data_IF_706136213821
#
_entry.id   IF_706136213821
#
_cell.length_a   1.000
_cell.length_b   1.000
_cell.length_c   1.000
_cell.angle_alpha   90.00
_cell.angle_beta   90.00
_cell.angle_gamma   90.00
#
_symmetry.space_group_name_H-M   'P 1'
#
loop_
_entity.id
_entity.type
_entity.pdbx_description
1 polymer ?
#
# COMPACT_ATOMS: atom_id res chain seq x y z
N UNK A 1 -69.49 53.27 18.46
CA UNK A 1 -69.22 52.07 19.08
C UNK A 1 -68.31 50.93 17.87
N UNK A 2 -66.80 51.44 18.43
CA UNK A 2 -66.09 51.15 17.60
C UNK A 2 -65.66 49.39 17.83
N UNK A 3 -65.79 48.27 17.27
CA UNK A 3 -65.16 46.99 17.29
C UNK A 3 -64.07 46.52 16.88
N UNK A 4 -63.31 46.65 17.95
CA UNK A 4 -61.52 46.28 17.53
C UNK A 4 -61.89 44.92 17.20
N UNK A 5 -61.37 44.65 16.28
CA UNK A 5 -60.74 43.34 15.50
C UNK A 5 -59.10 42.66 15.87
N UNK A 6 -59.05 41.65 16.94
CA UNK A 6 -57.93 41.01 17.03
C UNK A 6 -57.76 39.96 16.37
N UNK A 7 -56.50 40.35 15.63
CA UNK A 7 -55.30 39.52 14.72
C UNK A 7 -54.61 38.93 15.55
N UNK A 8 -55.23 37.97 15.47
CA UNK A 8 -54.26 36.45 16.29
C UNK A 8 -53.07 36.16 15.21
N UNK A 9 -51.66 36.62 15.24
CA UNK A 9 -50.57 35.76 14.48
C UNK A 9 -50.40 34.50 15.02
N UNK A 10 -51.08 33.41 14.52
CA UNK A 10 -50.57 32.51 14.28
C UNK A 10 -49.05 31.94 14.35
N UNK A 11 -47.74 32.37 14.81
CA UNK A 11 -46.18 32.13 14.28
C UNK A 11 -46.39 30.79 14.00
N UNK A 12 -46.25 30.41 12.86
CA UNK A 12 -45.92 28.46 13.16
C UNK A 12 -44.37 28.45 12.81
N UNK A 13 -43.38 28.27 13.97
CA UNK A 13 -42.29 27.96 13.83
C UNK A 13 -42.17 26.76 13.22
N UNK A 14 -41.60 26.55 12.24
CA UNK A 14 -41.24 24.87 12.03
C UNK A 14 -39.85 25.03 12.32
N UNK A 15 -39.99 23.75 13.12
CA UNK A 15 -38.86 23.43 14.16
C UNK A 15 -38.53 22.27 12.81
N UNK A 16 -37.19 22.88 12.26
CA UNK A 16 -36.90 21.82 11.27
C UNK A 16 -35.59 21.03 11.62
N UNK A 17 -36.86 19.75 12.57
CA UNK A 17 -35.59 18.54 13.32
C UNK A 17 -35.00 18.20 11.92
N UNK A 18 -33.82 18.41 11.62
CA UNK A 18 -32.33 18.19 11.41
C UNK A 18 -31.99 16.62 12.63
N UNK A 19 -32.49 15.47 12.17
CA UNK A 19 -31.83 14.28 12.78
C UNK A 19 -30.84 14.24 12.53
N UNK A 20 -29.62 14.69 13.71
CA UNK A 20 -28.35 14.47 13.62
C UNK A 20 -28.61 13.17 13.86
N UNK A 21 -27.85 12.50 12.18
CA UNK A 21 -27.23 10.99 11.80
C UNK A 21 -26.25 10.90 12.81
N UNK A 22 -25.95 10.24 14.05
CA UNK A 22 -24.90 9.89 14.50
C UNK A 22 -24.01 9.14 13.81
N UNK A 23 -23.28 9.64 13.26
CA UNK A 23 -22.18 8.97 12.36
C UNK A 23 -21.25 8.05 13.31
N UNK A 24 -21.98 6.67 13.58
CA UNK A 24 -20.98 5.89 14.63
C UNK A 24 -19.23 5.44 13.91
N UNK A 25 -18.36 5.62 14.28
CA UNK A 25 -16.73 5.37 13.46
C UNK A 25 -16.58 4.11 15.01
N UNK A 26 -16.02 3.48 14.08
CA UNK A 26 -14.93 2.04 14.67
C UNK A 26 -13.76 2.67 15.11
N UNK A 27 -13.20 3.04 16.22
CA UNK A 27 -11.90 2.69 16.82
C UNK A 27 -11.39 1.16 16.95
N UNK A 28 -9.67 0.77 16.46
CA UNK A 28 -9.10 0.09 16.40
C UNK A 28 -7.93 -0.06 17.01
N UNK A 29 -7.57 -0.43 17.69
CA UNK A 29 -6.30 -0.05 17.99
C UNK A 29 -4.95 -1.64 17.22
N UNK A 30 -3.45 -1.16 16.60
CA UNK A 30 -3.02 -2.11 15.88
C UNK A 30 -1.36 -1.74 15.95
N UNK A 31 -0.70 -3.22 16.22
CA UNK A 31 0.60 -3.07 16.41
C UNK A 31 1.23 -2.72 15.04
N UNK A 32 2.84 -3.15 14.82
CA UNK A 32 3.55 -2.38 14.28
C UNK A 32 3.20 -3.74 12.90
N UNK A 33 2.64 -4.67 12.89
CA UNK A 33 1.92 -5.85 11.89
C UNK A 33 0.63 -5.08 11.34
N UNK A 34 0.25 -5.05 12.00
CA UNK A 34 -1.44 -4.11 11.57
C UNK A 34 -2.04 -5.14 12.07
N UNK A 35 -1.80 -5.87 13.02
CA UNK A 35 -3.06 -6.66 13.80
C UNK A 35 -3.49 -6.27 15.11
N UNK A 36 -4.76 -6.66 15.09
CA UNK A 36 -5.23 -5.58 17.02
C UNK A 36 -4.53 -5.98 17.73
N UNK A 37 -3.85 -4.41 18.78
CA UNK A 37 -3.63 -4.81 19.67
C UNK A 37 -4.33 -3.92 21.02
N UNK A 38 -3.74 -4.14 22.24
CA UNK A 38 -4.10 -3.13 23.16
C UNK A 38 -4.07 -1.64 23.32
N UNK A 39 -4.72 -0.67 23.75
CA UNK A 39 -4.66 0.74 23.96
C UNK A 39 -2.93 0.65 24.71
N UNK A 40 -2.84 -0.11 25.62
CA UNK A 40 -0.99 0.05 26.02
C UNK A 40 -0.30 -0.21 24.68
N UNK A 41 -0.30 -1.24 24.06
CA UNK A 41 0.92 -2.08 23.23
C UNK A 41 1.00 -1.18 22.06
N UNK A 42 -0.50 -0.50 21.52
CA UNK A 42 -0.44 -0.14 19.78
C UNK A 42 0.64 1.11 19.61
N UNK A 43 0.70 0.79 17.95
CA UNK A 43 1.83 1.46 17.24
C UNK A 43 0.92 2.24 16.19
N UNK A 44 -0.21 2.12 15.81
CA UNK A 44 -1.34 2.80 14.97
C UNK A 44 -2.61 2.30 16.04
N UNK A 45 -3.36 3.54 15.05
CA UNK A 45 -4.96 3.58 15.00
C UNK A 45 -5.64 3.50 14.11
N UNK A 46 -6.48 2.72 14.20
CA UNK A 46 -7.32 2.71 12.70
C UNK A 46 -8.86 3.03 13.19
N UNK A 47 -9.16 4.14 12.48
CA UNK A 47 -10.81 4.43 12.39
C UNK A 47 -11.34 3.93 10.98
N UNK A 48 -12.75 3.17 11.28
CA UNK A 48 -13.47 3.22 9.96
C UNK A 48 -14.76 4.25 10.13
N UNK A 49 -15.08 4.89 9.27
CA UNK A 49 -16.37 6.43 9.40
C UNK A 49 -17.42 4.98 8.86
N UNK A 50 -18.86 5.47 9.57
CA UNK A 50 -19.82 5.32 9.10
C UNK A 50 -20.25 3.17 9.51
N UNK A 51 -19.15 3.01 10.46
CA UNK A 51 -19.45 1.74 10.99
C UNK A 51 -20.70 0.93 11.22
N UNK A 52 -21.65 2.01 11.78
CA UNK A 52 -23.04 1.32 12.38
C UNK A 52 -24.07 1.71 10.91
N UNK A 53 -23.89 1.94 9.88
CA UNK A 53 -24.56 2.02 8.20
C UNK A 53 -24.11 0.60 7.30
N UNK A 54 -24.79 -0.10 6.96
CA UNK A 54 -24.58 -0.53 5.46
C UNK A 54 -24.45 0.18 4.14
N UNK A 55 -23.10 0.07 4.02
CA UNK A 55 -22.94 0.86 2.95
C UNK A 55 -21.89 0.07 2.32
N UNK A 56 -21.83 -0.10 0.82
CA UNK A 56 -21.47 -0.18 -0.32
C UNK A 56 -19.29 -0.60 0.05
N UNK A 57 -19.19 0.98 0.82
CA UNK A 57 -17.85 0.56 0.87
C UNK A 57 -17.71 2.27 2.15
N UNK A 58 -16.62 1.56 3.13
CA UNK A 58 -16.21 1.66 4.51
C UNK A 58 -15.08 3.20 4.13
N UNK A 59 -15.50 4.24 4.83
CA UNK A 59 -13.92 4.99 4.38
C UNK A 59 -12.88 4.43 6.01
N UNK A 60 -11.94 3.84 5.87
CA UNK A 60 -10.44 3.41 6.38
C UNK A 60 -9.19 4.47 6.46
N UNK A 61 -9.51 4.91 7.94
CA UNK A 61 -8.17 6.19 7.84
C UNK A 61 -7.07 5.61 9.21
N UNK A 62 -5.86 5.24 9.02
CA UNK A 62 -5.07 4.64 10.13
C UNK A 62 -4.05 5.95 10.16
N UNK A 63 -3.68 6.34 11.77
CA UNK A 63 -3.00 7.54 12.31
C UNK A 63 -2.13 6.88 12.82
N UNK A 64 -0.67 7.74 13.12
CA UNK A 64 0.19 7.28 13.56
C UNK A 64 0.09 7.44 15.58
N UNK A 65 0.55 7.26 16.01
CA UNK A 65 0.52 7.62 17.88
C UNK A 65 0.75 8.71 17.87
N UNK A 66 1.54 9.91 17.24
CA UNK A 66 1.04 11.42 17.16
C UNK A 66 0.22 11.73 16.63
N UNK A 67 -1.07 11.08 15.96
CA UNK A 67 -1.91 11.88 15.88
C UNK A 67 -2.03 11.74 14.21
N UNK A 68 -1.20 12.15 13.42
CA UNK A 68 -0.82 12.35 12.10
C UNK A 68 -1.33 10.67 11.39
N UNK A 69 -1.77 11.18 10.02
CA UNK A 69 -2.66 10.24 9.24
C UNK A 69 -1.41 9.41 8.77
N UNK A 70 -1.47 8.30 8.62
CA UNK A 70 -0.28 7.38 8.39
C UNK A 70 -1.19 6.68 7.15
N UNK A 71 -2.54 5.99 6.75
CA UNK A 71 -2.79 6.05 5.58
C UNK A 71 -4.75 6.40 5.65
N UNK A 72 -4.53 6.58 4.56
CA UNK A 72 -6.63 6.67 4.32
C UNK A 72 -7.09 6.04 3.02
N UNK A 73 -7.97 5.52 2.88
CA UNK A 73 -8.30 4.74 1.70
C UNK A 73 -10.27 4.07 2.20
N UNK A 74 -10.63 3.58 1.03
CA UNK A 74 -12.20 2.68 1.09
C UNK A 74 -11.38 1.19 1.42
N UNK A 75 -12.35 0.43 2.00
CA UNK A 75 -12.97 -0.56 2.37
C UNK A 75 -14.02 -1.42 1.90
N UNK A 76 -14.14 -2.59 1.08
CA UNK A 76 -15.32 -3.17 1.07
C UNK A 76 -16.25 -3.59 2.16
N UNK A 77 -15.55 -4.04 3.21
CA UNK A 77 -16.03 -4.74 4.15
C UNK A 77 -15.74 -3.77 5.96
N UNK A 78 -16.50 -4.00 6.41
CA UNK A 78 -15.92 -2.82 7.81
C UNK A 78 -15.31 -3.64 8.81
N UNK A 79 -15.05 -5.18 8.72
CA UNK A 79 -14.63 -5.67 9.84
C UNK A 79 -13.22 -6.40 9.15
N UNK A 80 -13.05 -6.48 7.73
CA UNK A 80 -11.71 -6.66 7.46
C UNK A 80 -11.69 -5.98 6.53
N UNK A 81 -10.10 -5.71 5.96
CA UNK A 81 -9.79 -4.06 5.37
C UNK A 81 -9.64 -5.17 3.63
N UNK A 82 -10.47 -4.81 3.08
CA UNK A 82 -10.38 -5.54 2.21
C UNK A 82 -10.81 -4.11 1.03
N UNK A 83 -9.45 -3.60 0.59
CA UNK A 83 -9.02 -2.24 -0.26
C UNK A 83 -10.13 -2.17 -1.65
N UNK A 84 -10.40 -0.86 -2.22
CA UNK A 84 -11.24 -0.87 -2.77
C UNK A 84 -10.70 0.94 -3.11
N UNK A 85 -10.49 1.04 -4.57
CA UNK A 85 -10.57 2.79 -4.60
C UNK A 85 -8.72 3.15 -4.28
N UNK A 86 -8.70 4.68 -4.39
CA UNK A 86 -7.50 5.18 -4.30
C UNK A 86 -7.16 4.89 -2.69
N UNK A 87 -6.01 4.36 -2.88
CA UNK A 87 -4.97 4.29 -1.05
C UNK A 87 -4.04 5.31 -1.27
N UNK A 88 -3.95 6.16 -0.01
CA UNK A 88 -3.07 7.34 0.07
C UNK A 88 -2.35 7.11 1.27
N UNK A 89 -0.56 6.79 1.20
CA UNK A 89 0.02 6.89 2.57
C UNK A 89 0.69 7.91 2.64
N UNK A 90 1.07 8.18 4.04
CA UNK A 90 1.47 9.30 4.65
C UNK A 90 3.47 8.83 5.51
N UNK A 91 4.15 10.17 5.52
CA UNK A 91 5.47 9.49 6.34
C UNK A 91 4.95 10.10 7.74
N UNK A 92 5.46 9.62 8.89
CA UNK A 92 5.24 10.35 10.31
C UNK A 92 5.55 11.98 10.11
N UNK A 93 6.44 12.13 9.19
CA UNK A 93 5.77 14.10 8.98
C UNK A 93 4.87 14.78 8.71
N UNK A 94 4.32 13.79 7.60
CA UNK A 94 2.99 14.04 6.92
C UNK A 94 2.65 14.05 5.50
N UNK A 95 4.11 14.30 4.86
CA UNK A 95 4.58 14.20 3.51
C UNK A 95 4.26 12.81 3.28
N UNK A 96 3.36 12.89 1.74
CA UNK A 96 2.70 11.76 0.78
C UNK A 96 4.11 11.01 0.27
N UNK A 97 3.59 9.76 1.50
CA UNK A 97 4.53 8.43 0.82
C UNK A 97 3.87 7.68 -0.13
N UNK A 98 2.75 7.09 -0.56
CA UNK A 98 2.88 6.67 -1.79
C UNK A 98 0.78 6.87 -1.82
N UNK A 99 0.81 6.64 -3.42
CA UNK A 99 -0.95 6.74 -4.08
C UNK A 99 -1.24 5.52 -4.57
N UNK A 100 -1.74 4.54 -4.38
CA UNK A 100 -2.33 3.19 -4.83
C UNK A 100 -3.19 3.40 -5.23
N UNK A 101 -3.98 2.60 -6.13
CA UNK A 101 -5.05 2.37 -6.77
C UNK A 101 -5.37 0.61 -6.54
N UNK A 102 -6.77 0.58 -5.38
CA UNK A 102 -7.05 -0.86 -5.63
C UNK A 102 -8.54 -1.62 -6.17
N UNK A 103 -8.48 -2.22 -6.85
CA UNK A 103 -9.63 -3.40 -6.79
C UNK A 103 -10.09 -4.60 -6.63
N UNK A 104 -11.21 -4.75 -5.24
CA UNK A 104 -11.06 -6.04 -4.61
C UNK A 104 -9.96 -6.49 -3.95
N UNK A 105 -9.23 -5.08 -3.67
CA UNK A 105 -7.90 -5.94 -2.44
C UNK A 105 -6.30 -6.08 -3.64
N UNK A 106 -7.06 -5.98 -5.01
CA UNK A 106 -5.77 -5.95 -5.89
C UNK A 106 -5.00 -4.79 -6.12
N UNK A 107 -3.77 -4.73 -6.50
CA UNK A 107 -3.07 -3.52 -7.21
C UNK A 107 -3.55 -3.02 -8.57
N UNK A 108 -4.23 -1.78 -9.07
CA UNK A 108 -4.77 -1.59 -10.39
C UNK A 108 -4.16 -0.27 -10.81
N UNK A 109 -3.85 -0.04 -11.95
CA UNK A 109 -3.52 0.91 -12.53
C UNK A 109 -2.13 1.92 -11.77
N UNK A 110 -2.53 3.63 -11.69
CA UNK A 110 -1.11 3.70 -11.60
C UNK A 110 -0.55 4.01 -10.12
N UNK A 111 0.80 3.36 -9.64
CA UNK A 111 0.95 3.66 -8.56
C UNK A 111 1.80 4.39 -8.64
N UNK A 112 1.79 5.54 -7.41
CA UNK A 112 3.15 6.40 -7.48
C UNK A 112 3.54 6.77 -5.85
N UNK A 113 4.91 6.64 -5.64
CA UNK A 113 5.98 7.00 -4.04
C UNK A 113 6.38 8.30 -4.60
N UNK A 114 6.78 8.49 -3.07
CA UNK A 114 7.58 9.57 -2.80
C UNK A 114 8.60 9.05 -1.77
N UNK A 115 9.96 10.05 -2.05
CA UNK A 115 10.93 9.97 -0.95
C UNK A 115 10.03 11.17 0.63
N UNK A 116 10.28 10.70 1.91
CA UNK A 116 10.27 11.32 2.76
C UNK A 116 10.92 12.59 2.71
N UNK A 117 11.53 13.65 1.68
CA UNK A 117 11.90 14.77 1.24
C UNK A 117 11.24 15.33 0.21
N UNK A 118 9.99 14.58 -0.07
CA UNK A 118 8.63 14.86 -1.05
C UNK A 118 9.56 14.80 -2.87
N UNK A 119 10.55 13.91 -2.89
CA UNK A 119 10.50 14.12 -4.31
C UNK A 119 10.25 12.67 -4.31
N UNK A 120 10.06 12.55 -5.67
CA UNK A 120 9.56 10.83 -6.58
C UNK A 120 10.35 10.21 -6.72
N UNK A 121 9.93 8.58 -6.26
CA UNK A 121 11.00 7.85 -5.89
C UNK A 121 10.75 6.85 -7.16
N UNK A 122 9.08 6.58 -7.31
CA UNK A 122 9.15 5.65 -8.70
C UNK A 122 7.50 5.59 -8.84
N UNK A 123 7.35 5.80 -10.23
CA UNK A 123 6.04 5.38 -10.73
C UNK A 123 6.20 3.89 -11.60
N UNK A 124 4.45 3.08 -11.04
CA UNK A 124 4.34 1.90 -11.87
C UNK A 124 3.37 1.67 -12.50
N UNK A 125 2.90 1.11 -13.00
CA UNK A 125 1.43 0.19 -13.90
C UNK A 125 1.25 -0.77 -13.10
N UNK A 126 0.17 -0.95 -12.15
CA UNK A 126 -0.18 -2.46 -11.84
C UNK A 126 -1.80 -3.21 -12.59
N UNK A 127 -1.76 -4.01 -12.70
CA UNK A 127 -2.98 -5.26 -13.45
C UNK A 127 -2.89 -6.12 -12.98
N UNK A 128 -4.18 -6.46 -12.64
CA UNK A 128 -4.85 -7.77 -12.10
C UNK A 128 -5.82 -8.17 -13.26
N UNK A 129 -5.40 -9.92 -13.51
CA UNK A 129 -6.30 -10.70 -14.35
C UNK A 129 -7.13 -11.41 -13.40
N UNK A 130 -8.37 -11.63 -12.91
CA UNK A 130 -9.02 -11.98 -12.51
C UNK A 130 -9.28 -13.69 -12.98
N UNK A 131 -9.17 -13.78 -14.24
CA UNK A 131 -9.48 -15.10 -15.36
C UNK A 131 -8.07 -16.01 -14.45
N UNK A 132 -7.02 -15.20 -14.57
CA UNK A 132 -5.47 -16.45 -14.54
C UNK A 132 -5.37 -16.21 -13.02
N UNK A 133 -5.88 -14.82 -11.78
CA UNK A 133 -6.20 -14.53 -10.96
C UNK A 133 -4.46 -14.32 -10.61
N UNK A 134 -3.72 -13.28 -11.64
CA UNK A 134 -2.10 -12.71 -11.82
C UNK A 134 -2.30 -11.39 -11.56
N UNK A 135 -1.31 -10.59 -10.86
CA UNK A 135 -0.97 -9.67 -10.78
C UNK A 135 0.09 -9.69 -11.78
N UNK A 136 0.51 -8.29 -12.42
CA UNK A 136 1.72 -7.94 -12.92
C UNK A 136 2.33 -6.06 -12.83
N UNK A 137 3.31 -5.75 -11.79
CA UNK A 137 3.53 -4.52 -12.18
C UNK A 137 4.83 -4.65 -12.73
N UNK A 138 4.59 -3.28 -13.72
CA UNK A 138 5.78 -2.28 -14.52
C UNK A 138 6.11 -1.41 -13.72
N UNK A 139 7.18 -1.33 -13.71
CA UNK A 139 8.20 -0.26 -13.56
C UNK A 139 8.40 0.96 -14.33
N UNK A 140 7.69 2.51 -14.23
CA UNK A 140 7.72 2.60 -15.62
C UNK A 140 8.67 3.72 -15.17
N UNK A 141 9.18 4.87 -14.44
CA UNK A 141 10.17 5.28 -13.84
C UNK A 141 10.56 5.12 -12.44
N UNK A 142 12.08 5.74 -12.34
CA UNK A 142 12.76 5.88 -10.90
C UNK A 142 13.54 6.82 -11.03
N UNK A 143 14.04 6.93 -9.92
CA UNK A 143 14.52 8.21 -9.12
C UNK A 143 15.42 7.94 -8.01
N UNK A 144 16.49 7.96 -7.72
CA UNK A 144 17.40 8.02 -6.98
C UNK A 144 17.22 9.32 -5.74
N UNK A 145 17.30 9.18 -4.37
CA UNK A 145 17.27 10.28 -3.76
C UNK A 145 17.72 11.17 -3.62
N UNK A 146 18.96 11.62 -4.78
CA UNK A 146 19.54 12.48 -5.65
C UNK A 146 18.47 13.40 -6.78
N UNK A 147 17.13 12.30 -6.86
CA UNK A 147 16.71 13.03 -8.25
C UNK A 147 17.12 12.83 -9.44
N UNK A 148 18.11 12.04 -9.72
CA UNK A 148 18.40 11.48 -10.74
C UNK A 148 17.56 10.44 -10.99
N UNK A 149 17.04 11.10 -12.88
CA UNK A 149 15.85 9.57 -12.89
C UNK A 149 16.59 8.22 -13.58
N UNK A 150 16.62 7.07 -13.32
CA UNK A 150 17.52 6.22 -13.48
C UNK A 150 16.67 5.40 -14.51
N UNK A 151 15.49 5.36 -14.25
CA UNK A 151 14.75 4.31 -15.67
C UNK A 151 13.61 5.47 -15.81
N UNK A 152 13.35 5.30 -17.26
CA UNK A 152 12.61 6.29 -18.20
C UNK A 152 11.64 5.34 -18.93
N UNK A 153 10.49 5.81 -18.71
CA UNK A 153 9.53 4.73 -19.54
C UNK A 153 9.87 3.06 -19.78
N UNK A 154 10.32 2.66 -18.70
CA UNK A 154 10.72 1.17 -18.31
C UNK A 154 11.98 0.94 -19.05
N UNK A 155 12.66 2.02 -18.58
CA UNK A 155 13.76 1.23 -19.24
C UNK A 155 14.93 1.68 -18.76
N UNK A 156 16.28 1.31 -18.41
CA UNK A 156 17.11 1.83 -17.80
C UNK A 156 18.09 1.23 -15.86
N UNK A 157 18.83 1.84 -15.58
CA UNK A 157 19.24 1.14 -13.91
C UNK A 157 17.78 1.37 -13.09
N UNK A 158 18.08 0.27 -12.13
CA UNK A 158 17.66 0.57 -11.17
C UNK A 158 18.21 -0.37 -9.90
N UNK A 159 18.14 0.69 -9.12
CA UNK A 159 18.56 0.36 -7.43
C UNK A 159 17.77 0.64 -6.42
N UNK A 160 16.89 0.11 -5.95
CA UNK A 160 16.51 0.31 -4.39
C UNK A 160 17.16 0.04 -2.99
N UNK A 161 17.30 0.47 -2.27
CA UNK A 161 17.35 0.49 -0.94
C UNK A 161 16.34 0.87 0.01
N UNK A 162 15.58 -0.30 0.82
CA UNK A 162 14.87 -0.31 1.63
C UNK A 162 15.56 -0.89 3.33
N UNK A 163 14.87 -0.67 3.66
CA UNK A 163 14.96 -1.40 5.39
C UNK A 163 15.25 -2.72 5.16
N UNK A 164 15.45 -3.41 4.49
CA UNK A 164 15.28 -5.04 4.29
C UNK A 164 16.08 -5.60 3.33
N UNK A 165 15.72 -4.99 2.21
CA UNK A 165 16.70 -5.52 1.08
C UNK A 165 16.81 -4.41 -0.07
N UNK A 166 18.32 -4.53 -0.28
CA UNK A 166 18.72 -3.55 -0.92
C UNK A 166 19.17 -4.46 -2.69
N UNK A 167 18.93 -4.16 -3.96
CA UNK A 167 19.30 -4.74 -5.23
C UNK A 167 19.39 -3.72 -6.36
N UNK A 168 20.10 -4.38 -6.92
CA UNK A 168 20.24 -2.94 -8.31
C UNK A 168 20.21 -4.13 -9.72
N UNK A 169 19.87 -3.53 -10.82
CA UNK A 169 20.26 -4.44 -11.71
C UNK A 169 19.52 -3.33 -12.79
N UNK A 170 18.81 -3.85 -14.29
CA UNK A 170 18.51 -3.51 -14.88
C UNK A 170 16.92 -3.35 -15.15
N UNK A 171 16.28 -2.67 -15.46
CA UNK A 171 15.22 -2.78 -16.17
C UNK A 171 14.68 -2.15 -17.52
N UNK A 172 13.81 -3.53 -18.32
CA UNK A 172 13.46 -3.22 -20.01
C UNK A 172 12.27 -3.52 -19.95
N UNK A 173 11.52 -2.49 -20.76
CA UNK A 173 10.10 -2.50 -20.68
C UNK A 173 9.44 -2.95 -19.45
N UNK A 174 9.70 -2.20 -18.09
CA UNK A 174 8.96 -2.14 -16.60
C UNK A 174 9.57 -3.31 -16.30
N UNK A 175 10.49 -4.62 -16.58
CA UNK A 175 10.30 -5.88 -15.84
C UNK A 175 12.04 -5.92 -15.50
N UNK A 176 11.82 -6.55 -15.14
CA UNK A 176 13.80 -7.00 -14.52
C UNK A 176 14.47 -7.92 -15.44
N UNK A 177 15.55 -7.30 -15.89
CA UNK A 177 15.97 -8.00 -16.93
C UNK A 177 17.44 -8.62 -16.49
N UNK A 178 17.99 -9.48 -17.10
CA UNK A 178 19.55 -10.15 -16.66
C UNK A 178 19.82 -10.24 -15.50
N UNK A 179 21.29 -9.73 -14.71
CA UNK A 179 21.87 -9.96 -13.73
C UNK A 179 21.36 -8.95 -12.62
N UNK A 180 20.46 -9.06 -11.60
CA UNK A 180 20.20 -8.26 -10.57
C UNK A 180 21.77 -8.76 -9.31
N UNK A 181 21.56 -7.87 -8.50
CA UNK A 181 22.25 -7.92 -7.44
C UNK A 181 22.28 -7.31 -6.22
N UNK A 182 21.96 -7.86 -4.75
CA UNK A 182 21.94 -7.30 -3.75
C UNK A 182 21.79 -8.13 -2.56
N UNK A 183 21.32 -7.90 -1.14
CA UNK A 183 21.39 -8.32 0.11
C UNK A 183 19.97 -8.44 0.77
N UNK A 184 19.53 -9.55 0.91
CA UNK A 184 18.16 -9.45 2.11
C UNK A 184 19.04 -9.59 3.61
N UNK A 185 18.49 -8.93 4.57
CA UNK A 185 18.90 -8.30 5.45
C UNK A 185 18.19 -9.09 6.38
N UNK A 186 17.16 -9.11 6.32
CA UNK A 186 16.68 -10.35 7.17
C UNK A 186 16.76 -12.04 7.01
N UNK A 187 17.48 -12.60 5.96
CA UNK A 187 18.01 -13.72 6.05
C UNK A 187 19.52 -14.11 6.07
N UNK A 188 20.15 -12.21 6.18
CA UNK A 188 21.24 -12.05 6.50
C UNK A 188 22.30 -12.88 5.10
N UNK A 189 21.46 -12.82 3.70
CA UNK A 189 22.29 -13.23 2.19
C UNK A 189 22.61 -12.37 1.57
N UNK A 190 23.35 -12.25 1.26
CA UNK A 190 23.86 -11.74 -0.34
C UNK A 190 23.32 -12.74 -1.66
N UNK A 191 22.91 -12.09 -2.30
CA UNK A 191 22.35 -12.71 -3.78
C UNK A 191 22.68 -12.38 -5.10
N UNK A 192 22.94 -13.29 -6.12
CA UNK A 192 22.97 -12.91 -7.36
C UNK A 192 21.65 -13.78 -8.62
N UNK A 193 20.79 -12.93 -8.96
CA UNK A 193 19.76 -13.39 -9.59
C UNK A 193 20.10 -13.17 -11.24
N UNK A 194 19.62 -14.12 -12.34
CA UNK A 194 19.48 -13.77 -13.81
C UNK A 194 17.62 -13.68 -13.87
N UNK A 195 17.18 -12.51 -14.38
CA UNK A 195 15.59 -12.60 -15.09
C UNK A 195 15.92 -12.41 -16.75
N UNK A 196 14.42 -13.11 -16.90
CA UNK A 196 14.04 -12.96 -17.98
C UNK A 196 12.72 -12.14 -18.21
N UNK A 197 12.61 -11.31 -18.90
CA UNK A 197 10.92 -10.31 -18.80
C UNK A 197 10.37 -10.48 -17.56
N UNK A 198 11.01 -10.74 -16.04
CA UNK A 198 10.94 -10.51 -14.69
C UNK A 198 10.38 -11.45 -14.14
N UNK A 199 11.17 -12.86 -14.95
CA UNK A 199 11.00 -14.09 -14.26
C UNK A 199 12.16 -14.65 -14.35
N UNK A 200 12.27 -14.82 -12.69
CA UNK A 200 13.66 -15.52 -11.98
C UNK A 200 14.05 -16.60 -13.04
N UNK A 201 15.10 -16.35 -13.59
CA UNK A 201 15.37 -18.13 -14.37
C UNK A 201 16.54 -18.97 -13.53
N UNK A 202 17.35 -17.80 -13.12
CA UNK A 202 18.45 -18.89 -12.16
C UNK A 202 19.07 -18.05 -11.01
N UNK A 203 19.63 -18.28 -9.89
CA UNK A 203 20.10 -17.32 -8.91
C UNK A 203 21.05 -18.15 -7.65
N UNK A 204 21.71 -17.51 -7.25
CA UNK A 204 22.54 -17.79 -6.16
C UNK A 204 22.36 -16.77 -4.66
N UNK A 205 22.43 -17.69 -3.53
CA UNK A 205 22.58 -16.69 -2.53
C UNK A 205 23.54 -17.27 -1.77
N UNK A 206 24.28 -16.28 -0.87
CA UNK A 206 25.48 -16.66 -0.07
C UNK A 206 25.25 -15.59 1.85
N UNK A 207 25.01 -17.34 2.51
CA UNK A 207 24.98 -16.55 3.75
C UNK A 207 26.43 -16.40 4.93
N UNK A 208 25.69 -15.63 5.77
CA UNK A 208 26.91 -15.06 6.56
C UNK A 208 27.83 -16.13 7.07
N UNK A 209 27.49 -17.40 6.82
CA UNK A 209 28.87 -18.71 6.55
C UNK A 209 29.42 -18.98 5.16
N UNK A 210 29.69 -18.26 4.91
CA UNK A 210 29.34 -18.63 3.16
C UNK A 210 28.36 -19.92 2.38
N UNK A 211 27.78 -20.02 3.10
CA UNK A 211 27.15 -21.16 2.61
C UNK A 211 26.37 -20.78 1.01
N UNK A 212 26.69 -21.27 0.15
CA UNK A 212 26.29 -21.12 -1.45
C UNK A 212 24.98 -22.25 -1.39
N UNK A 213 23.97 -21.43 -1.73
CA UNK A 213 22.49 -22.05 -2.30
C UNK A 213 22.20 -21.45 -3.87
N UNK A 214 21.95 -22.58 -4.62
CA UNK A 214 21.54 -22.06 -6.17
C UNK A 214 19.88 -22.65 -6.51
N UNK A 215 19.12 -21.70 -6.77
CA UNK A 215 17.94 -21.81 -7.31
C UNK A 215 17.40 -21.41 -8.76
N UNK A 216 16.26 -21.96 -8.91
CA UNK A 216 15.35 -21.39 -10.40
C UNK A 216 14.32 -21.03 -10.24
N UNK A 217 13.77 -20.97 -9.49
CA UNK A 217 12.53 -20.13 -8.80
C UNK A 217 12.34 -18.94 -7.95
N UNK A 218 11.42 -18.47 -7.53
CA UNK A 218 11.27 -17.39 -6.72
C UNK A 218 10.72 -18.41 -5.16
N UNK A 219 9.90 -19.69 -5.60
CA UNK A 219 9.66 -20.39 -4.20
C UNK A 219 11.11 -20.81 -3.53
N UNK A 220 12.15 -21.33 -4.57
CA UNK A 220 12.94 -21.98 -4.21
C UNK A 220 13.86 -21.00 -3.30
N UNK A 221 13.99 -19.67 -3.95
CA UNK A 221 15.15 -18.56 -3.18
C UNK A 221 14.30 -18.54 -1.85
N UNK A 222 12.91 -18.08 -1.53
CA UNK A 222 12.48 -18.02 -0.36
C UNK A 222 12.29 -18.91 0.32
N UNK A 223 12.34 -20.47 0.64
CA UNK A 223 12.31 -21.71 1.03
C UNK A 223 13.72 -22.07 1.40
N UNK A 224 15.08 -21.72 0.20
CA UNK A 224 16.22 -22.56 1.05
C UNK A 224 16.19 -23.53 0.57
N UNK A 225 14.92 -24.12 -0.12
CA UNK A 225 14.77 -25.80 -0.57
C UNK A 225 14.72 -25.85 -2.25
N UNK A 226 15.17 -26.70 -3.16
CA UNK A 226 14.99 -26.99 -4.44
C UNK A 226 13.74 -27.81 -4.20
N UNK A 227 12.60 -27.35 -4.87
CA UNK A 227 11.61 -28.30 -5.36
C UNK A 227 11.69 -29.40 -6.61
N UNK A 228 11.65 -30.33 -6.07
CA UNK A 228 11.70 -31.97 -6.21
C UNK A 228 10.91 -31.98 -7.85
N UNK A 229 11.42 -31.56 -8.87
CA UNK A 229 9.75 -31.35 -9.52
C UNK A 229 9.63 -33.36 -9.65
N UNK A 230 8.31 -33.26 -9.46
CA UNK A 230 8.04 -35.03 -9.91
C UNK A 230 8.09 -35.10 -10.96
N UNK A 231 8.73 -36.13 -11.71
CA UNK A 231 8.56 -36.91 -12.64
C UNK A 231 7.20 -36.96 -13.93
#
# INVERSE_FOLDING_TARGET
MKKNVFIIFLLISSVNLFGQINVVSKKIFLDSLNREATPENYVYTRVITNYSQKSARYVVTDFYKNGRKKMTGCTLDKDILKKDGEFICYYKNGSKESVVNYSEDHKVGKEINWYENQSKKWEKQNSWNPKTKTSQTLILNFWDENKNQTVVDGNGEYEEKDKFVTQKGVIKNGLKQGVWQGNDILRKVSFTDNYDQGILISGTSVDENNVKFSYSSLNEKQTGKKVLKSK
#
